data_IF_891736742135
#
_entry.id   IF_891736742135
#
_cell.length_a   1.000
_cell.length_b   1.000
_cell.length_c   1.000
_cell.angle_alpha   90.00
_cell.angle_beta   90.00
_cell.angle_gamma   90.00
#
_symmetry.space_group_name_H-M   'P 1'
#
loop_
_entity.id
_entity.type
_entity.pdbx_description
1 polymer ?
#
# COMPACT_ATOMS: atom_id res chain seq x y z
N UNK A 1 39.66 -17.50 25.86
CA UNK A 1 37.83 -17.46 26.52
C UNK A 1 36.91 -17.24 24.78
N UNK A 2 36.73 -18.99 24.48
CA UNK A 2 35.99 -18.86 23.18
C UNK A 2 34.82 -18.57 23.13
N UNK A 3 34.35 -17.42 22.27
CA UNK A 3 32.42 -17.19 21.81
C UNK A 3 32.28 -18.16 21.36
N UNK A 4 31.43 -19.17 22.32
CA UNK A 4 30.02 -20.10 21.65
C UNK A 4 29.32 -19.34 20.79
N UNK A 5 29.36 -18.88 19.69
CA UNK A 5 28.23 -18.61 18.28
C UNK A 5 27.76 -20.06 18.17
N UNK A 6 26.85 -20.79 18.71
CA UNK A 6 26.37 -22.37 18.59
C UNK A 6 25.23 -21.91 17.47
N UNK A 7 24.82 -22.65 16.63
CA UNK A 7 24.18 -22.76 15.65
C UNK A 7 22.82 -22.77 16.79
N UNK A 8 22.03 -22.29 16.64
CA UNK A 8 20.81 -22.48 17.59
C UNK A 8 19.67 -22.00 16.27
N UNK A 9 18.48 -22.38 16.43
CA UNK A 9 16.87 -22.05 15.81
C UNK A 9 16.21 -21.31 16.33
N UNK A 10 15.60 -20.13 15.60
CA UNK A 10 15.12 -19.52 15.64
C UNK A 10 13.91 -19.62 17.04
N UNK A 11 13.35 -21.12 16.63
CA UNK A 11 12.57 -21.60 18.52
C UNK A 11 13.42 -21.21 19.46
N UNK A 12 14.21 -21.89 19.72
CA UNK A 12 15.16 -22.15 20.90
C UNK A 12 15.66 -21.02 21.01
N UNK A 13 15.83 -19.90 20.46
CA UNK A 13 16.99 -18.58 20.86
C UNK A 13 15.39 -17.87 21.30
N UNK A 14 13.98 -17.82 20.74
CA UNK A 14 12.70 -17.09 21.40
C UNK A 14 12.19 -17.79 22.42
N UNK A 15 12.58 -19.04 22.69
CA UNK A 15 11.80 -19.69 24.05
C UNK A 15 11.46 -18.89 25.57
N UNK A 16 12.41 -17.68 25.41
CA UNK A 16 12.19 -16.82 26.65
C UNK A 16 11.71 -16.15 26.83
N UNK A 17 10.97 -15.39 25.10
CA UNK A 17 10.37 -14.25 25.25
C UNK A 17 9.00 -14.30 25.26
N UNK A 18 8.19 -13.57 25.99
CA UNK A 18 6.83 -13.55 26.42
C UNK A 18 6.41 -13.11 25.26
N UNK A 19 5.28 -14.28 25.24
CA UNK A 19 4.08 -13.67 23.98
C UNK A 19 3.59 -12.34 24.39
N UNK A 20 3.16 -12.15 22.99
CA UNK A 20 2.43 -10.57 22.35
C UNK A 20 1.34 -10.42 23.27
N UNK A 21 0.91 -11.53 23.74
CA UNK A 21 -0.91 -11.30 23.68
C UNK A 21 -1.56 -11.19 23.39
N UNK A 22 -2.95 -11.27 23.63
CA UNK A 22 -4.46 -10.77 22.65
C UNK A 22 -4.38 -9.31 22.04
N UNK A 23 -4.41 -9.02 20.57
CA UNK A 23 -3.90 -8.24 19.97
C UNK A 23 -5.55 -7.81 19.83
N UNK A 24 -5.91 -6.80 19.77
CA UNK A 24 -7.46 -6.33 19.51
C UNK A 24 -7.44 -5.08 18.80
N UNK A 25 -7.81 -5.08 17.50
CA UNK A 25 -7.46 -4.44 16.51
C UNK A 25 -9.01 -3.61 15.91
N UNK A 26 -9.10 -2.40 16.15
CA UNK A 26 -10.47 -1.97 15.44
C UNK A 26 -10.72 -1.44 14.63
N UNK A 27 -11.03 -0.83 13.66
CA UNK A 27 -11.33 -0.37 12.86
C UNK A 27 -11.79 1.59 12.68
N UNK A 28 -10.88 2.27 12.40
CA UNK A 28 -10.57 3.52 12.69
C UNK A 28 -11.06 4.82 11.38
N UNK A 29 -11.03 3.96 10.35
CA UNK A 29 -11.31 5.01 9.31
C UNK A 29 -12.09 3.82 7.90
N UNK A 30 -13.06 4.14 7.25
CA UNK A 30 -13.87 3.49 6.28
C UNK A 30 -13.68 4.64 5.25
N UNK A 31 -12.29 4.01 3.91
CA UNK A 31 -12.18 5.00 2.70
C UNK A 31 -13.55 4.16 2.05
N UNK A 32 -14.71 5.27 1.73
CA UNK A 32 -15.68 5.17 0.51
C UNK A 32 -15.47 5.81 -0.81
N UNK A 33 -15.51 5.31 -1.51
CA UNK A 33 -14.93 5.89 -3.15
C UNK A 33 -14.85 5.09 -4.15
N UNK A 34 -14.84 3.88 -3.92
CA UNK A 34 -14.06 2.12 -5.27
C UNK A 34 -16.01 2.10 -5.71
N UNK A 35 -16.18 1.57 -6.41
CA UNK A 35 -17.38 1.49 -7.25
C UNK A 35 -17.42 -0.63 -7.32
N UNK A 36 -16.59 -0.97 -7.68
CA UNK A 36 -15.73 -2.34 -7.42
C UNK A 36 -14.80 -3.03 -6.86
N UNK A 37 -14.58 -4.51 -6.95
CA UNK A 37 -13.56 -4.83 -5.76
C UNK A 37 -12.47 -4.33 -5.79
N UNK A 38 -11.61 -4.10 -4.66
CA UNK A 38 -10.49 -3.41 -4.22
C UNK A 38 -9.65 -4.14 -4.40
N UNK A 39 -8.59 -4.63 -5.37
CA UNK A 39 -7.87 -5.80 -5.67
C UNK A 39 -6.21 -5.46 -4.52
N UNK A 40 -5.90 -4.45 -5.03
CA UNK A 40 -4.41 -4.01 -4.17
C UNK A 40 -4.29 -2.32 -3.34
N UNK A 41 -3.16 -2.38 -2.35
CA UNK A 41 -3.30 -0.90 -1.98
C UNK A 41 -1.79 -0.97 -1.44
N UNK A 42 -0.74 -0.10 -1.23
CA UNK A 42 0.15 0.39 -0.94
C UNK A 42 0.60 1.65 -0.46
N UNK A 43 0.59 1.71 0.48
CA UNK A 43 1.21 2.49 1.69
C UNK A 43 2.69 3.38 0.82
N UNK A 44 2.51 5.04 1.19
CA UNK A 44 3.69 5.65 0.74
C UNK A 44 4.22 5.52 2.23
N UNK A 45 5.40 5.96 2.09
CA UNK A 45 6.48 6.24 2.92
C UNK A 45 6.24 7.28 4.33
N UNK A 46 5.48 8.19 3.58
CA UNK A 46 4.61 9.19 4.56
C UNK A 46 3.72 8.69 6.02
N UNK A 47 3.39 7.46 5.92
CA UNK A 47 2.17 6.69 6.86
C UNK A 47 1.58 7.60 6.82
N UNK A 48 0.87 8.72 5.75
CA UNK A 48 -0.21 9.46 5.84
C UNK A 48 -0.75 8.57 4.31
N UNK A 49 -0.15 8.57 3.02
CA UNK A 49 -1.16 8.74 1.55
C UNK A 49 -1.13 7.38 1.49
N UNK A 50 -1.81 6.85 1.00
CA UNK A 50 -1.76 5.33 -0.15
C UNK A 50 -2.85 5.45 -1.25
N UNK A 51 -1.94 4.37 -2.05
CA UNK A 51 -2.98 4.39 -3.29
C UNK A 51 -3.54 3.00 -3.25
N UNK A 52 -5.17 3.32 -3.58
CA UNK A 52 -5.81 1.80 -3.73
C UNK A 52 -6.23 1.53 -5.12
N UNK A 53 -5.91 0.19 -5.50
CA UNK A 53 -6.78 0.13 -7.51
C UNK A 53 -7.96 -0.46 -7.09
N UNK A 54 -8.33 -0.74 -8.08
CA UNK A 54 -9.90 -1.37 -8.07
C UNK A 54 -10.62 -1.71 -9.57
N UNK A 55 -11.13 -2.81 -9.56
CA UNK A 55 -11.72 -2.85 -10.81
C UNK A 55 -12.74 -2.28 -11.76
N UNK A 56 -13.14 -0.90 -10.95
CA UNK A 56 -13.78 -0.11 -11.78
C UNK A 56 -13.01 0.67 -12.53
N UNK A 57 -11.86 0.42 -12.42
CA UNK A 57 -10.66 1.34 -13.76
C UNK A 57 -10.53 2.22 -12.89
N UNK A 58 -9.90 2.54 -11.61
CA UNK A 58 -9.81 3.80 -10.79
C UNK A 58 -8.41 3.68 -10.30
N UNK A 59 -7.07 4.21 -9.76
CA UNK A 59 -6.62 4.23 -8.87
C UNK A 59 -6.62 5.36 -7.86
N UNK A 60 -6.97 5.45 -6.57
CA UNK A 60 -7.30 7.04 -6.13
C UNK A 60 -6.16 6.75 -4.59
N UNK A 61 -5.63 7.74 -4.88
CA UNK A 61 -4.63 7.93 -3.65
C UNK A 61 -5.12 8.89 -2.84
N UNK A 62 -5.35 8.33 -1.56
CA UNK A 62 -5.87 8.55 -0.36
C UNK A 62 -5.13 9.75 0.63
N UNK A 63 -5.71 10.53 1.63
CA UNK A 63 -5.30 10.72 2.79
C UNK A 63 -6.18 10.05 3.94
N UNK A 64 -5.20 9.35 4.50
CA UNK A 64 -5.92 8.16 5.34
C UNK A 64 -6.31 9.09 7.02
N UNK A 65 -5.73 10.02 7.18
CA UNK A 65 -6.18 11.12 8.60
C UNK A 65 -7.36 11.60 8.22
N UNK A 66 -7.84 12.32 7.11
CA UNK A 66 -8.72 13.03 6.86
C UNK A 66 -9.86 12.53 5.83
N UNK A 67 -9.32 11.19 5.41
CA UNK A 67 -9.92 10.32 4.15
C UNK A 67 -10.83 10.90 3.07
N UNK A 68 -9.79 12.17 2.37
CA UNK A 68 -9.85 12.40 1.56
C UNK A 68 -9.37 11.76 0.18
N UNK A 69 -10.25 12.10 -1.22
CA UNK A 69 -9.07 11.49 -2.00
C UNK A 69 -8.25 12.32 -2.52
N UNK A 70 -7.00 12.54 -2.65
CA UNK A 70 -6.02 13.49 -3.14
C UNK A 70 -6.17 12.88 -4.38
N UNK A 71 -5.82 11.86 -5.52
CA UNK A 71 -6.04 11.77 -6.69
C UNK A 71 -7.02 10.83 -6.96
N UNK A 72 -7.80 10.72 -8.05
CA UNK A 72 -8.54 10.04 -8.31
C UNK A 72 -7.69 9.73 -10.12
N UNK A 73 -7.37 8.93 -10.86
CA UNK A 73 -6.34 8.67 -11.81
C UNK A 73 -7.35 7.40 -12.69
N UNK A 74 -7.90 8.31 -13.42
CA UNK A 74 -8.63 6.63 -14.49
C UNK A 74 -7.82 6.08 -15.27
N UNK A 75 -7.76 5.12 -15.20
CA UNK A 75 -6.90 4.50 -16.17
C UNK A 75 -7.86 3.49 -17.20
N UNK A 76 -6.58 3.38 -18.33
CA UNK A 76 -7.55 2.59 -19.31
C UNK A 76 -8.01 1.46 -19.72
N UNK A 77 -7.35 0.68 -18.79
CA UNK A 77 -8.18 -0.84 -18.28
C UNK A 77 -8.28 -1.14 -16.94
N UNK A 78 -9.63 -1.54 -17.27
CA UNK A 78 -10.59 -1.81 -15.67
C UNK A 78 -9.78 -3.06 -15.35
N UNK A 79 -9.21 -3.82 -15.34
CA UNK A 79 -8.50 -5.07 -15.11
C UNK A 79 -7.21 -4.70 -14.27
N UNK A 80 -6.93 -3.92 -13.18
CA UNK A 80 -6.21 -3.46 -12.74
C UNK A 80 -6.21 -4.77 -11.74
N UNK A 81 -4.83 -5.49 -10.93
CA UNK A 81 -4.29 -5.70 -10.19
C UNK A 81 -3.40 -5.97 -8.98
N UNK A 82 -2.30 -4.93 -9.42
CA UNK A 82 -1.67 -4.42 -8.96
C UNK A 82 -1.33 -2.95 -8.61
N UNK A 83 -0.94 -2.23 -7.61
CA UNK A 83 -0.42 -1.04 -7.71
C UNK A 83 0.48 -0.19 -6.82
N UNK A 84 1.48 0.40 -6.95
CA UNK A 84 2.64 0.76 -5.62
C UNK A 84 2.78 2.24 -5.85
N UNK A 85 2.87 2.80 -4.43
CA UNK A 85 3.47 4.46 -4.17
C UNK A 85 4.44 4.20 -4.28
N UNK A 86 5.31 5.29 -4.96
CA UNK A 86 6.55 5.50 -4.82
C UNK A 86 7.10 5.95 -3.91
N UNK A 87 8.05 5.38 -3.12
CA UNK A 87 9.12 6.12 -1.61
C UNK A 87 9.28 7.49 -1.94
N UNK A 88 9.20 8.37 -2.87
CA UNK A 88 9.68 9.80 -3.52
C UNK A 88 8.19 10.62 -2.67
N UNK A 89 7.30 9.35 -2.85
CA UNK A 89 5.83 10.09 -2.93
C UNK A 89 5.49 10.83 -4.51
N UNK A 90 6.17 11.03 -5.15
CA UNK A 90 5.97 11.74 -6.60
C UNK A 90 5.10 10.72 -7.45
N UNK A 91 5.37 9.79 -8.06
CA UNK A 91 4.71 8.66 -8.28
C UNK A 91 3.36 7.48 -7.96
N UNK A 92 3.01 6.78 -9.26
CA UNK A 92 2.28 6.14 -8.59
C UNK A 92 1.98 4.43 -10.07
N UNK A 93 2.35 3.36 -9.34
CA UNK A 93 2.73 2.32 -10.37
C UNK A 93 0.98 1.32 -10.91
N UNK A 94 0.55 0.65 -11.94
CA UNK A 94 -0.27 0.04 -11.88
C UNK A 94 -0.46 -0.68 -12.80
N UNK A 95 -0.84 -2.31 -12.26
CA UNK A 95 -0.74 -3.06 -13.79
C UNK A 95 -1.77 -4.31 -13.21
N UNK A 96 -2.28 -4.87 -14.85
CA UNK A 96 -3.38 -6.09 -14.79
C UNK A 96 -3.09 -7.31 -15.92
N UNK A 97 -4.21 -6.89 -16.40
CA UNK A 97 -4.88 -8.08 -17.34
C UNK A 97 -4.08 -7.33 -18.73
N UNK A 98 -4.01 -6.15 -19.10
CA UNK A 98 -3.26 -5.84 -20.10
C UNK A 98 -2.05 -5.59 -20.73
N UNK A 99 -0.96 -6.18 -19.49
CA UNK A 99 0.28 -6.69 -19.57
C UNK A 99 0.86 -5.25 -19.38
N UNK A 100 0.98 -4.16 -19.06
CA UNK A 100 0.92 -2.95 -19.09
C UNK A 100 1.60 -2.17 -17.84
N UNK A 101 2.49 -2.15 -17.56
CA UNK A 101 2.89 -1.35 -16.09
C UNK A 101 2.95 -0.08 -16.19
N UNK A 102 1.42 0.74 -15.90
CA UNK A 102 1.28 2.36 -15.78
C UNK A 102 2.37 3.19 -14.61
N UNK A 103 2.53 3.72 -15.46
CA UNK A 103 3.18 4.98 -13.96
C UNK A 103 3.17 6.23 -14.41
N UNK A 104 2.55 6.89 -13.12
CA UNK A 104 1.31 7.97 -13.15
C UNK A 104 2.54 8.95 -12.29
N UNK A 105 2.77 10.54 -12.72
CA UNK A 105 3.18 11.45 -11.57
C UNK A 105 2.23 11.97 -10.79
N UNK A 106 2.37 12.33 -9.92
CA UNK A 106 1.27 12.81 -8.77
C UNK A 106 2.01 14.55 -8.61
N UNK A 107 2.64 14.68 -8.83
CA UNK A 107 3.57 16.62 -9.18
C UNK A 107 2.82 16.64 -10.76
N UNK A 108 1.95 16.85 -10.71
CA UNK A 108 1.10 17.60 -12.05
C UNK A 108 1.76 19.03 -11.69
N UNK A 109 3.15 19.61 -12.19
CA UNK A 109 2.88 20.85 -12.42
C UNK A 109 1.91 21.63 -13.55
N UNK A 110 0.74 21.91 -13.06
CA UNK A 110 -0.16 22.35 -14.09
C UNK A 110 0.92 23.75 -14.85
N UNK A 111 0.90 23.51 -16.27
CA UNK A 111 1.64 24.44 -17.33
C UNK A 111 0.47 25.01 -17.66
N UNK A 112 0.45 26.72 -17.52
CA UNK A 112 -0.25 27.68 -18.14
C UNK A 112 -0.76 27.51 -19.52
#
# INVERSE_FOLDING_TARGET
MPCSACDTSLVQATNNLEPIGRIQIRTRRTLRGHLAKIYAMHWGCDSRNLVSASQDGKLIVWDSHTTNKVHAIPLRSSWVMTCAYAPSGNFVACGGLDNICSIYNLKTREGN
#
